data_IF_984301826906
#
_entry.id   IF_984301826906
#
_cell.length_a   1.000
_cell.length_b   1.000
_cell.length_c   1.000
_cell.angle_alpha   90.00
_cell.angle_beta   90.00
_cell.angle_gamma   90.00
#
_symmetry.space_group_name_H-M   'P 1'
#
loop_
_entity.id
_entity.type
_entity.pdbx_description
1 polymer ?
#
# COMPACT_ATOMS: atom_id res chain seq x y z
N UNK A 1 18.16 9.26 -14.03
CA UNK A 1 17.23 8.34 -14.45
C UNK A 1 17.05 6.89 -14.01
N UNK A 2 18.16 6.04 -13.32
CA UNK A 2 18.34 5.00 -12.95
C UNK A 2 17.20 4.99 -11.62
N UNK A 3 17.19 6.09 -10.39
CA UNK A 3 16.80 6.19 -9.39
C UNK A 3 15.12 6.18 -9.69
N UNK A 4 14.42 7.25 -11.04
CA UNK A 4 13.08 7.26 -10.81
C UNK A 4 12.76 5.87 -11.28
N UNK A 5 13.51 4.59 -11.86
CA UNK A 5 13.10 3.80 -12.19
C UNK A 5 13.01 2.32 -11.49
N UNK A 6 13.44 2.63 -10.31
CA UNK A 6 13.81 1.99 -9.31
C UNK A 6 12.48 1.62 -8.76
N UNK A 7 12.70 0.02 -8.47
CA UNK A 7 11.12 -0.55 -7.96
C UNK A 7 10.82 0.12 -6.67
N UNK A 8 11.62 0.23 -5.44
CA UNK A 8 10.85 1.43 -4.31
C UNK A 8 10.86 2.63 -4.39
N UNK A 9 10.70 3.11 -5.88
CA UNK A 9 10.32 4.07 -5.98
C UNK A 9 9.08 4.11 -6.73
N UNK A 10 9.27 3.23 -7.27
CA UNK A 10 7.52 2.48 -7.84
C UNK A 10 6.71 2.45 -7.22
N UNK A 11 6.96 1.54 -6.18
CA UNK A 11 5.90 0.97 -4.71
C UNK A 11 5.70 2.17 -3.95
N UNK A 12 7.08 2.89 -3.60
CA UNK A 12 6.54 4.21 -2.89
C UNK A 12 5.52 4.94 -2.93
N UNK A 13 5.37 5.05 -5.46
CA UNK A 13 4.43 6.14 -5.40
C UNK A 13 3.00 5.24 -5.74
N UNK A 14 2.81 4.27 -5.71
CA UNK A 14 2.09 3.08 -5.51
C UNK A 14 1.27 3.19 -4.54
N UNK A 15 2.04 3.22 -2.94
CA UNK A 15 1.23 3.50 -1.76
C UNK A 15 1.03 5.06 -1.84
N UNK A 16 1.90 6.29 -2.17
CA UNK A 16 1.16 7.62 -2.54
C UNK A 16 0.06 7.47 -2.59
N UNK A 17 -0.32 6.74 -4.03
CA UNK A 17 -1.81 7.16 -5.37
C UNK A 17 -2.70 6.26 -4.16
N UNK A 18 -2.56 4.82 -3.39
CA UNK A 18 -3.59 4.07 -2.99
C UNK A 18 -4.00 5.29 -1.47
N UNK A 19 -3.33 5.67 -0.63
CA UNK A 19 -3.60 6.67 0.40
C UNK A 19 -4.20 7.39 -0.28
N UNK A 20 -4.15 8.82 -1.10
CA UNK A 20 -5.26 9.10 -1.75
C UNK A 20 -6.48 8.85 -2.54
N UNK A 21 -6.64 7.38 -2.80
CA UNK A 21 -7.58 6.90 -3.28
C UNK A 21 -8.69 6.44 -1.87
N UNK A 22 -7.88 5.94 -0.74
CA UNK A 22 -8.60 5.92 0.15
C UNK A 22 -8.98 7.05 1.11
N UNK A 23 -8.33 7.97 1.38
CA UNK A 23 -9.31 9.76 1.98
C UNK A 23 -10.39 9.99 0.67
N UNK A 24 -9.82 9.79 -0.71
CA UNK A 24 -11.59 9.87 -1.28
C UNK A 24 -12.48 9.45 -1.10
N UNK A 25 -12.41 8.22 -0.44
CA UNK A 25 -13.43 7.15 -0.11
C UNK A 25 -13.86 7.13 0.80
N UNK A 26 -12.63 7.85 1.62
CA UNK A 26 -13.31 7.91 3.29
C UNK A 26 -14.20 9.89 2.97
N UNK A 27 -13.66 10.41 2.08
CA UNK A 27 -14.63 11.48 1.78
C UNK A 27 -16.39 11.55 1.62
N UNK A 28 -16.01 10.33 0.99
CA UNK A 28 -17.21 9.67 0.19
C UNK A 28 -18.21 8.72 1.18
N UNK A 29 -17.90 8.81 2.20
CA UNK A 29 -18.29 8.13 3.42
C UNK A 29 -18.41 6.55 3.47
N UNK A 30 -17.18 5.80 2.22
CA UNK A 30 -16.97 4.48 1.74
C UNK A 30 -16.78 3.71 3.14
N UNK A 31 -16.01 4.13 4.02
CA UNK A 31 -15.47 3.72 5.36
C UNK A 31 -15.07 4.53 6.20
N UNK A 32 -15.23 4.34 8.11
CA UNK A 32 -15.11 5.07 8.63
C UNK A 32 -13.42 5.96 8.64
N UNK A 33 -13.44 7.21 9.59
CA UNK A 33 -12.86 8.18 9.37
C UNK A 33 -11.15 7.51 10.11
N UNK A 34 -11.74 7.17 11.19
CA UNK A 34 -11.07 5.83 12.45
C UNK A 34 -9.72 4.66 11.52
N UNK A 35 -10.34 4.47 10.36
CA UNK A 35 -9.22 3.81 9.26
C UNK A 35 -8.62 4.11 9.14
N UNK A 36 -9.25 5.53 8.10
CA UNK A 36 -8.45 6.32 7.48
C UNK A 36 -7.14 7.09 8.42
N UNK A 37 -7.35 7.11 9.49
CA UNK A 37 -6.14 7.74 9.83
C UNK A 37 -5.06 6.77 10.64
N UNK A 38 -5.82 5.32 10.90
CA UNK A 38 -5.00 4.03 11.05
C UNK A 38 -3.80 4.15 9.78
N UNK A 39 -4.38 3.92 8.75
CA UNK A 39 -3.72 3.92 7.44
C UNK A 39 -2.56 4.90 7.45
N UNK A 40 -2.72 6.50 7.52
CA UNK A 40 -2.21 7.53 7.44
C UNK A 40 -0.65 6.91 8.59
N UNK A 41 -0.84 6.38 9.46
CA UNK A 41 -0.20 6.46 10.94
C UNK A 41 0.58 5.07 10.26
N UNK A 42 0.46 4.51 10.30
CA UNK A 42 1.07 2.99 9.58
C UNK A 42 1.54 2.72 8.51
N UNK A 43 1.09 2.91 7.33
CA UNK A 43 1.17 3.11 5.62
C UNK A 43 2.30 3.24 5.27
N UNK A 44 3.47 1.99 5.07
CA UNK A 44 4.76 2.68 5.12
C UNK A 44 4.86 1.86 3.38
N UNK A 45 5.49 2.45 2.57
CA UNK A 45 6.14 1.68 1.65
C UNK A 45 6.72 0.49 1.55
N UNK A 46 6.46 -0.56 0.96
CA UNK A 46 7.09 -2.18 1.45
C UNK A 46 8.68 -2.04 0.45
N UNK A 47 9.21 -2.80 1.08
CA UNK A 47 10.87 -2.83 0.09
C UNK A 47 10.24 -3.87 -1.31
N UNK A 48 10.96 -4.00 -2.06
CA UNK A 48 10.82 -4.83 -3.11
C UNK A 48 11.04 -6.01 -2.78
N UNK A 49 11.96 -6.46 -1.61
CA UNK A 49 12.02 -8.04 -1.39
C UNK A 49 10.87 -9.03 -0.87
N UNK A 50 10.27 -7.38 0.20
CA UNK A 50 9.31 -8.27 0.64
C UNK A 50 8.06 -8.18 -0.34
N UNK A 51 7.94 -7.60 -1.39
CA UNK A 51 6.76 -7.86 -2.36
C UNK A 51 7.39 -8.98 -3.15
N UNK A 52 8.27 -9.28 -3.76
CA UNK A 52 8.64 -10.49 -4.14
C UNK A 52 8.23 -11.65 -4.07
N UNK A 53 8.83 -11.67 -2.49
CA UNK A 53 8.64 -12.82 -1.35
C UNK A 53 6.69 -13.39 -1.67
N UNK A 54 5.89 -12.41 -1.38
CA UNK A 54 5.06 -12.40 -1.56
C UNK A 54 4.32 -13.15 -2.68
N UNK A 55 4.49 -12.28 -3.92
CA UNK A 55 4.69 -12.96 -5.22
C UNK A 55 4.62 -13.71 -5.50
N UNK A 56 5.46 -14.77 -4.76
CA UNK A 56 5.87 -16.21 -5.18
C UNK A 56 4.70 -16.81 -4.95
N UNK A 57 3.61 -16.53 -4.27
CA UNK A 57 2.71 -17.20 -3.39
C UNK A 57 1.57 -16.61 -4.71
N UNK A 58 0.94 -15.46 -4.57
CA UNK A 58 0.57 -14.83 -5.19
C UNK A 58 0.36 -14.48 -6.74
N UNK A 59 1.60 -14.94 -7.23
CA UNK A 59 1.87 -14.51 -8.99
C UNK A 59 1.12 -13.59 -8.84
N UNK A 60 0.75 -12.37 -8.23
CA UNK A 60 0.44 -11.03 -9.26
C UNK A 60 0.69 -9.97 -7.83
N UNK A 61 1.76 -8.79 -8.84
CA UNK A 61 2.51 -7.87 -8.27
C UNK A 61 1.65 -7.07 -7.37
N UNK A 62 0.70 -6.76 -8.04
CA UNK A 62 -0.15 -5.54 -7.44
C UNK A 62 -0.70 -5.72 -6.00
N UNK A 63 -1.08 -7.80 -6.24
CA UNK A 63 -1.69 -8.03 -5.05
C UNK A 63 -0.83 -8.55 -3.69
N UNK A 64 0.15 -8.61 -4.23
CA UNK A 64 1.04 -8.85 -3.24
C UNK A 64 1.66 -7.31 -2.52
N UNK A 65 1.55 -6.27 -3.19
CA UNK A 65 1.80 -4.92 -2.75
C UNK A 65 1.17 -4.73 -2.15
N UNK A 66 -0.26 -4.86 -2.13
CA UNK A 66 -1.58 -4.45 -0.99
C UNK A 66 -1.36 -5.39 0.10
N UNK A 67 -0.87 -6.31 0.02
CA UNK A 67 -0.91 -7.39 1.00
C UNK A 67 0.78 -7.00 1.72
N UNK A 68 1.39 -6.95 1.16
CA UNK A 68 2.72 -6.02 1.81
C UNK A 68 2.42 -4.99 2.61
N UNK A 69 1.55 -3.77 2.21
CA UNK A 69 0.97 -2.82 3.01
C UNK A 69 0.20 -2.69 4.18
N UNK A 70 -1.25 -3.74 3.68
CA UNK A 70 -1.65 -4.31 5.37
C UNK A 70 -0.89 -4.96 6.00
N UNK A 71 0.20 -5.40 6.31
CA UNK A 71 1.12 -6.04 7.03
C UNK A 71 0.83 -5.07 8.31
N UNK A 72 1.62 -4.13 7.83
CA UNK A 72 1.81 -2.90 9.63
C UNK A 72 0.54 -1.99 9.84
N UNK A 73 -0.58 -2.18 8.97
CA UNK A 73 -1.60 -1.45 9.29
C UNK A 73 -2.40 -2.05 10.13
N UNK A 74 -2.91 -3.65 9.69
CA UNK A 74 -3.62 -4.34 10.37
C UNK A 74 -4.65 -4.39 10.07
N UNK A 75 -6.04 -4.57 10.82
CA UNK A 75 -7.37 -4.32 10.72
C UNK A 75 -8.20 -3.43 9.11
N UNK A 76 -7.53 -2.62 9.65
CA UNK A 76 -8.05 -1.53 8.81
C UNK A 76 -7.38 -1.43 7.58
N UNK A 77 -6.13 -2.13 7.37
CA UNK A 77 -6.12 -2.46 5.68
C UNK A 77 -6.64 -3.48 5.19
N UNK A 78 -7.43 -4.16 5.20
CA UNK A 78 -8.31 -5.20 4.86
C UNK A 78 -9.59 -5.08 4.82
#
# INVERSE_FOLDING_TARGET
>A
MARVWAEETKLAHWLRIEVLACEGWARLGRFPQDDLDQIRARAVAPTPERVAQIEEVTHHDVAAFVQAVAEPIGPAGR
#
